data_IF_530404752358
#
_entry.id   IF_530404752358
#
_cell.length_a   1.000
_cell.length_b   1.000
_cell.length_c   1.000
_cell.angle_alpha   90.00
_cell.angle_beta   90.00
_cell.angle_gamma   90.00
#
_symmetry.space_group_name_H-M   'P 1'
#
loop_
_entity.id
_entity.type
_entity.pdbx_description
1 polymer ?
#
# COMPACT_ATOMS: atom_id res chain seq x y z
N UNK A 1 6.61 15.35 27.60
CA UNK A 1 6.89 14.58 26.72
C UNK A 1 8.24 15.36 26.21
N UNK A 2 9.64 14.05 26.35
CA UNK A 2 11.11 14.53 26.04
C UNK A 2 11.35 13.26 26.10
N UNK A 3 11.16 12.32 25.63
CA UNK A 3 12.09 10.62 25.54
C UNK A 3 11.66 10.25 24.24
N UNK A 4 12.33 9.91 23.48
CA UNK A 4 12.28 9.97 21.84
C UNK A 4 11.49 8.35 22.01
N UNK A 5 12.06 7.70 23.20
CA UNK A 5 11.96 6.29 23.04
C UNK A 5 10.47 6.11 24.07
N UNK A 6 8.92 5.53 24.08
CA UNK A 6 8.25 5.36 24.90
C UNK A 6 8.06 3.84 25.13
N UNK A 7 8.04 3.13 26.02
CA UNK A 7 7.63 1.65 25.86
C UNK A 7 6.30 1.56 26.86
N UNK A 8 5.64 0.83 26.22
CA UNK A 8 4.20 0.66 26.16
C UNK A 8 4.20 -1.14 27.09
N UNK A 9 5.26 -1.58 26.92
CA UNK A 9 4.59 -2.78 27.77
C UNK A 9 4.43 -3.02 28.96
N UNK A 10 4.03 -1.98 29.83
CA UNK A 10 2.70 -2.34 30.91
C UNK A 10 1.72 -1.42 31.03
N UNK A 11 1.36 -0.94 29.68
CA UNK A 11 0.16 -0.92 29.25
C UNK A 11 -0.92 -1.74 28.83
N UNK A 12 -2.25 -1.33 29.55
CA UNK A 12 -3.04 -2.54 28.52
C UNK A 12 -3.43 -2.17 26.94
N UNK A 13 -2.88 -3.08 26.58
CA UNK A 13 -3.10 -2.75 24.91
C UNK A 13 -4.28 -4.17 24.56
N UNK A 14 -5.06 -3.46 22.98
CA UNK A 14 -5.91 -4.44 22.66
C UNK A 14 -5.98 -5.68 22.83
N UNK A 15 -4.89 -5.74 22.52
CA UNK A 15 -4.17 -7.37 22.62
C UNK A 15 -4.45 -8.04 23.90
N UNK A 16 -3.83 -7.27 24.98
CA UNK A 16 -4.12 -7.95 26.59
C UNK A 16 -5.61 -7.75 26.65
N UNK A 17 -6.31 -6.75 26.45
CA UNK A 17 -8.04 -7.18 26.46
C UNK A 17 -8.56 -8.55 25.88
N UNK A 18 -8.05 -8.73 24.92
CA UNK A 18 -8.57 -9.92 23.89
C UNK A 18 -8.14 -11.20 24.58
N UNK A 19 -6.78 -10.99 25.36
CA UNK A 19 -6.23 -11.87 25.97
C UNK A 19 -7.29 -12.23 27.24
N UNK A 20 -7.39 -11.67 27.41
CA UNK A 20 -8.78 -12.16 28.59
C UNK A 20 -10.29 -13.17 28.59
N UNK A 21 -10.38 -13.00 26.97
CA UNK A 21 -11.18 -14.09 26.34
C UNK A 21 -10.90 -15.30 26.01
N UNK A 22 -9.71 -15.63 26.73
CA UNK A 22 -9.34 -17.23 26.79
C UNK A 22 -8.91 -17.60 25.45
N UNK A 23 -8.82 -16.92 24.52
CA UNK A 23 -7.68 -17.35 23.31
C UNK A 23 -6.49 -17.89 23.01
N UNK A 24 -6.03 -18.39 22.10
CA UNK A 24 -4.61 -19.06 22.48
C UNK A 24 -3.72 -18.06 21.62
N UNK A 25 -2.40 -18.41 22.55
CA UNK A 25 -1.04 -16.83 22.70
C UNK A 25 -0.76 -16.76 20.96
N UNK A 26 -0.68 -18.09 20.48
CA UNK A 26 -0.21 -17.98 19.62
C UNK A 26 -0.69 -17.31 18.25
N UNK A 27 -1.95 -17.50 17.77
CA UNK A 27 -2.86 -17.13 17.27
C UNK A 27 -3.51 -15.85 17.29
N UNK A 28 -3.23 -15.27 18.93
CA UNK A 28 -4.13 -13.84 18.77
C UNK A 28 -3.92 -13.09 18.12
N UNK A 29 -2.84 -12.61 18.08
CA UNK A 29 -2.43 -11.32 17.24
C UNK A 29 -2.60 -11.86 15.97
N UNK A 30 -2.72 -12.34 15.19
CA UNK A 30 -2.75 -12.70 13.72
C UNK A 30 -4.07 -12.48 13.86
N UNK A 31 -5.09 -13.72 14.72
CA UNK A 31 -6.65 -13.37 14.07
C UNK A 31 -7.26 -11.83 14.67
N UNK A 32 -6.69 -11.20 15.38
CA UNK A 32 -6.79 -9.88 15.94
C UNK A 32 -6.66 -8.65 14.58
N UNK A 33 -5.36 -8.67 14.16
CA UNK A 33 -5.16 -7.94 13.26
C UNK A 33 -5.81 -8.20 11.83
N UNK A 34 -6.37 -9.73 11.45
CA UNK A 34 -6.83 -10.21 10.84
C UNK A 34 -8.14 -9.65 10.50
N UNK A 35 -8.74 -9.55 11.20
CA UNK A 35 -10.09 -9.11 11.81
C UNK A 35 -10.68 -7.28 11.20
N UNK A 36 -8.72 -6.75 12.02
CA UNK A 36 -9.22 -5.64 12.10
C UNK A 36 -9.32 -5.37 10.37
N UNK A 37 -8.22 -6.08 9.90
CA UNK A 37 -7.77 -5.38 8.34
C UNK A 37 -9.13 -6.11 7.48
N UNK A 38 -9.39 -6.91 7.59
CA UNK A 38 -10.63 -7.15 7.04
C UNK A 38 -12.05 -6.24 6.97
N UNK A 39 -12.47 -6.16 8.32
CA UNK A 39 -13.37 -5.12 8.63
C UNK A 39 -13.00 -3.61 8.21
N UNK A 40 -11.41 -3.09 7.65
CA UNK A 40 -11.45 -1.65 7.51
C UNK A 40 -11.45 -1.98 5.91
N UNK A 41 -10.98 -3.11 5.23
CA UNK A 41 -11.11 -3.20 3.55
C UNK A 41 -12.66 -3.67 3.07
N UNK A 42 -13.25 -3.69 3.86
CA UNK A 42 -14.89 -3.61 3.77
C UNK A 42 -15.68 -2.49 3.76
N UNK A 43 -15.00 -1.27 5.08
CA UNK A 43 -15.34 -0.08 5.45
C UNK A 43 -15.00 0.58 3.97
N UNK A 44 -13.75 0.42 3.92
CA UNK A 44 -12.80 1.81 2.38
C UNK A 44 -13.43 0.94 1.17
N UNK A 45 -14.02 -0.25 1.02
CA UNK A 45 -14.72 -0.67 -0.47
C UNK A 45 -15.94 -0.64 -0.29
N UNK A 46 -16.44 -0.87 0.36
CA UNK A 46 -18.16 0.11 0.78
C UNK A 46 -18.02 1.92 1.06
N UNK A 47 -17.34 2.55 1.53
CA UNK A 47 -16.98 3.59 1.17
C UNK A 47 -16.85 4.47 -0.16
N UNK A 48 -16.09 3.70 -0.89
CA UNK A 48 -15.51 3.79 -2.10
C UNK A 48 -16.78 3.59 -3.04
N UNK A 49 -17.86 3.09 -2.95
CA UNK A 49 -18.90 2.47 -4.09
C UNK A 49 -19.84 4.14 -3.21
N UNK A 50 -19.95 4.66 -2.60
CA UNK A 50 -20.69 5.72 -1.98
C UNK A 50 -20.74 6.66 -2.98
N UNK A 51 -21.63 7.09 -2.98
CA UNK A 51 -21.89 8.75 -4.07
C UNK A 51 -20.57 10.03 -3.55
N UNK A 52 -20.38 9.72 -2.05
CA UNK A 52 -19.30 10.82 -2.00
C UNK A 52 -17.98 9.93 -2.20
N UNK A 53 -17.94 8.72 -1.97
CA UNK A 53 -16.57 7.79 -2.54
C UNK A 53 -16.55 7.83 -3.95
N UNK A 54 -17.41 7.91 -4.96
CA UNK A 54 -17.33 8.32 -6.05
C UNK A 54 -16.67 9.85 -6.86
N UNK A 55 -17.28 10.65 -6.38
CA UNK A 55 -17.39 11.79 -5.92
C UNK A 55 -15.60 12.26 -5.64
N UNK A 56 -15.60 11.75 -4.88
CA UNK A 56 -13.86 11.85 -4.14
C UNK A 56 -12.83 11.22 -5.50
N UNK A 57 -13.01 9.82 -6.00
CA UNK A 57 -12.29 9.90 -7.33
C UNK A 57 -12.51 10.73 -8.22
N UNK A 58 -13.26 10.93 -8.71
CA UNK A 58 -13.75 11.15 -9.54
C UNK A 58 -13.05 13.12 -9.79
N UNK A 59 -13.13 13.68 -8.13
CA UNK A 59 -12.14 14.50 -8.40
C UNK A 59 -10.88 14.63 -8.32
N UNK A 60 -10.32 13.33 -7.79
CA UNK A 60 -8.49 12.74 -8.14
C UNK A 60 -8.47 12.74 -9.84
N UNK A 61 -9.17 11.97 -10.29
CA UNK A 61 -8.89 11.87 -11.42
C UNK A 61 -8.81 13.00 -12.29
N UNK A 62 -9.86 14.35 -12.53
CA UNK A 62 -10.07 15.64 -12.85
C UNK A 62 -11.03 16.58 -12.25
N UNK A 63 -10.41 17.36 -11.36
CA UNK A 63 -11.06 18.22 -10.35
C UNK A 63 -12.17 19.10 -10.76
N UNK A 64 -11.65 19.68 -11.95
CA UNK A 64 -11.80 20.61 -13.29
C UNK A 64 -13.30 20.07 -13.70
N UNK A 65 -13.56 18.59 -13.93
CA UNK A 65 -15.15 18.31 -13.98
C UNK A 65 -16.04 18.38 -12.70
N UNK A 66 -15.40 17.80 -11.85
CA UNK A 66 -16.44 18.23 -10.63
C UNK A 66 -16.77 19.73 -10.17
N UNK A 67 -15.76 20.35 -10.43
CA UNK A 67 -15.98 21.95 -10.59
C UNK A 67 -17.02 22.46 -11.18
N UNK A 68 -17.23 22.15 -12.87
CA UNK A 68 -18.49 21.73 -13.67
C UNK A 68 -19.13 21.91 -13.30
N UNK A 69 -19.21 20.70 -12.93
CA UNK A 69 -20.59 19.82 -12.00
C UNK A 69 -21.88 20.64 -10.76
N UNK A 70 -20.85 22.09 -10.75
CA UNK A 70 -21.03 22.29 -9.44
C UNK A 70 -20.60 21.77 -7.71
N UNK A 71 -19.70 20.88 -8.16
CA UNK A 71 -19.30 19.73 -6.95
C UNK A 71 -18.29 21.00 -5.99
N UNK A 72 -18.01 20.93 -4.54
CA UNK A 72 -16.69 20.82 -3.95
C UNK A 72 -15.57 20.55 -3.71
N UNK A 73 -14.84 20.31 -4.90
CA UNK A 73 -13.37 19.76 -4.75
C UNK A 73 -12.80 20.03 -3.65
N UNK A 74 -12.53 21.24 -3.06
CA UNK A 74 -11.60 21.53 -1.69
C UNK A 74 -12.38 20.81 -0.50
N UNK A 75 -13.67 20.54 -0.58
CA UNK A 75 -14.37 19.49 0.68
C UNK A 75 -13.97 18.17 0.38
N UNK A 76 -13.91 18.08 -0.80
CA UNK A 76 -13.63 16.22 -1.41
C UNK A 76 -12.05 15.87 -0.90
N UNK A 77 -11.27 16.88 -1.17
CA UNK A 77 -10.32 17.12 -0.54
C UNK A 77 -9.50 16.63 0.93
N UNK A 78 -10.46 17.98 1.52
CA UNK A 78 -10.19 17.51 3.29
C UNK A 78 -10.75 16.31 3.49
N UNK A 79 -11.84 15.58 3.12
CA UNK A 79 -12.35 14.41 3.52
C UNK A 79 -11.58 13.47 3.19
N UNK A 80 -11.31 13.32 2.03
CA UNK A 80 -9.91 12.29 1.53
C UNK A 80 -8.73 12.08 2.55
N UNK A 81 -7.85 13.90 2.83
CA UNK A 81 -7.04 13.76 3.89
C UNK A 81 -7.10 13.30 5.11
N UNK A 82 -8.37 14.01 5.40
CA UNK A 82 -8.90 13.43 7.18
C UNK A 82 -9.05 11.97 6.97
N UNK A 83 -9.62 11.09 6.03
CA UNK A 83 -9.98 9.59 5.90
C UNK A 83 -8.32 9.16 5.83
N UNK A 84 -7.62 9.33 5.02
CA UNK A 84 -6.37 9.27 4.92
C UNK A 84 -5.21 8.90 6.22
N UNK A 85 -5.01 10.08 6.86
CA UNK A 85 -4.70 10.49 8.11
C UNK A 85 -5.38 9.62 9.56
N UNK A 86 -6.39 9.39 9.19
CA UNK A 86 -7.32 9.11 10.53
C UNK A 86 -7.16 7.17 10.01
N UNK A 87 -6.65 6.54 8.76
CA UNK A 87 -6.39 5.34 8.78
C UNK A 87 -4.75 5.09 9.34
N UNK A 88 -3.94 6.31 9.09
CA UNK A 88 -2.51 5.91 9.12
C UNK A 88 -2.15 6.33 10.68
N UNK A 89 -3.25 6.90 11.41
CA UNK A 89 -3.20 7.41 12.91
C UNK A 89 -3.64 5.70 13.51
N UNK A 90 -4.84 5.39 13.35
CA UNK A 90 -4.76 3.72 13.42
C UNK A 90 -4.36 3.12 13.02
N UNK A 91 -3.41 2.43 12.11
CA UNK A 91 -2.05 2.14 12.03
C UNK A 91 -1.09 1.80 12.78
N UNK A 92 -0.75 3.30 12.66
CA UNK A 92 0.54 3.49 13.83
C UNK A 92 0.47 3.23 15.02
N UNK A 93 -0.58 3.66 15.95
CA UNK A 93 -1.18 3.04 17.18
C UNK A 93 -1.70 1.64 17.18
N UNK A 94 -1.92 0.72 16.55
CA UNK A 94 -1.56 -0.67 16.32
C UNK A 94 -0.30 -1.39 16.51
N UNK A 95 -0.04 -0.71 15.47
CA UNK A 95 2.05 -1.16 15.40
C UNK A 95 2.86 -1.20 16.43
N UNK A 96 2.40 0.44 17.44
CA UNK A 96 2.79 0.82 18.64
C UNK A 96 2.83 -0.30 19.70
N UNK A 97 1.20 -0.83 19.72
CA UNK A 97 0.95 -1.76 20.51
C UNK A 97 1.49 -3.05 19.80
N UNK A 98 1.39 -3.81 18.93
CA UNK A 98 2.00 -4.80 18.77
C UNK A 98 3.52 -4.77 19.38
N UNK A 99 4.77 -3.78 18.79
CA UNK A 99 6.10 -3.56 18.79
C UNK A 99 6.38 -3.55 20.45
N UNK A 100 5.43 -3.20 21.30
CA UNK A 100 5.52 -2.62 22.70
C UNK A 100 6.54 -1.13 22.99
N UNK A 101 6.27 -0.52 21.91
CA UNK A 101 7.32 0.77 21.99
C UNK A 101 6.75 1.94 20.62
N UNK A 102 7.09 3.52 21.34
CA UNK A 102 6.73 4.00 20.15
C UNK A 102 8.03 4.33 20.24
N UNK A 103 8.17 5.07 19.22
CA UNK A 103 9.71 5.82 18.90
C UNK A 103 9.21 6.78 17.50
N UNK A 104 9.95 7.78 17.87
CA UNK A 104 10.00 9.00 16.31
C UNK A 104 9.97 8.94 15.40
N UNK A 105 11.53 8.03 15.15
CA UNK A 105 11.69 7.67 13.66
C UNK A 105 11.23 6.16 13.36
N UNK A 106 9.73 5.43 14.26
CA UNK A 106 9.14 4.73 13.87
C UNK A 106 8.07 4.73 12.91
N UNK A 107 7.80 6.10 12.72
CA UNK A 107 6.69 6.61 11.74
C UNK A 107 7.36 6.46 10.56
N UNK A 108 8.44 7.17 10.21
CA UNK A 108 9.29 7.58 8.90
C UNK A 108 9.25 5.50 8.20
N UNK A 109 9.23 4.91 9.19
CA UNK A 109 9.69 3.18 8.65
C UNK A 109 8.65 3.05 7.84
N UNK A 110 7.33 3.50 8.89
CA UNK A 110 5.95 2.63 8.53
C UNK A 110 4.96 3.20 7.57
N UNK A 111 5.50 4.78 6.74
CA UNK A 111 5.26 5.30 5.67
C UNK A 111 5.89 4.85 4.20
N UNK A 112 7.25 4.66 4.48
CA UNK A 112 7.78 3.23 3.52
C UNK A 112 7.53 2.30 3.37
N UNK A 113 7.32 1.67 4.42
CA UNK A 113 6.92 -0.29 4.23
C UNK A 113 5.51 0.30 3.67
N UNK A 114 4.46 0.94 4.33
CA UNK A 114 3.02 1.15 3.36
C UNK A 114 3.46 1.48 2.03
N UNK A 115 3.56 2.63 1.35
CA UNK A 115 3.68 3.25 0.33
C UNK A 115 4.46 1.54 -0.46
N UNK A 116 5.78 1.11 0.20
CA UNK A 116 6.53 -0.05 -1.10
C UNK A 116 4.98 -1.27 -1.40
N UNK A 117 4.42 -1.26 0.21
CA UNK A 117 3.27 -2.53 -0.34
C UNK A 117 2.33 -2.03 -0.76
N UNK A 118 1.81 -1.00 -1.11
CA UNK A 118 0.56 -0.54 -2.05
C UNK A 118 1.62 -0.46 -3.10
N UNK A 119 2.45 -0.40 -3.78
CA UNK A 119 3.24 -0.49 -5.26
C UNK A 119 3.39 -1.61 -5.27
N UNK A 120 3.51 -2.68 -4.90
CA UNK A 120 3.81 -4.10 -4.94
C UNK A 120 2.91 -4.57 -5.17
N UNK A 121 1.71 -4.14 -4.50
CA UNK A 121 0.42 -4.70 -4.71
C UNK A 121 -0.36 -4.48 -5.89
N UNK A 122 -0.39 -3.22 -6.52
CA UNK A 122 -0.66 -2.56 -7.87
C UNK A 122 0.05 -3.78 -8.71
N UNK A 123 1.50 -3.52 -8.96
CA UNK A 123 2.50 -4.14 -9.38
C UNK A 123 1.64 -5.77 -10.07
N UNK A 124 1.47 -6.22 -8.85
CA UNK A 124 1.04 -7.70 -8.66
C UNK A 124 -0.61 -7.83 -9.55
N UNK A 125 -1.19 -7.36 -8.91
CA UNK A 125 -3.08 -6.76 -9.20
C UNK A 125 -2.97 -6.42 -10.59
N UNK A 126 -2.96 -6.01 -11.77
CA UNK A 126 -3.24 -4.95 -12.38
C UNK A 126 -4.63 -4.79 -13.11
N UNK A 127 -5.47 -4.70 -12.41
CA UNK A 127 -6.95 -4.48 -12.71
C UNK A 127 -7.51 -2.61 -12.65
N UNK A 128 -8.60 -2.58 -13.33
CA UNK A 128 -9.17 -1.13 -12.79
C UNK A 128 -9.98 -0.96 -11.59
N UNK A 129 -10.57 -2.55 -10.97
CA UNK A 129 -11.94 -2.36 -10.44
C UNK A 129 -11.25 -2.01 -8.68
N UNK A 130 -11.78 -1.48 -8.25
CA UNK A 130 -11.76 -1.00 -6.33
C UNK A 130 -11.44 -2.21 -5.56
N UNK A 131 -12.37 -3.44 -5.79
CA UNK A 131 -12.00 -4.37 -4.91
C UNK A 131 -10.91 -4.99 -4.80
N UNK A 132 -10.45 -5.56 -6.04
CA UNK A 132 -9.08 -5.61 -6.64
C UNK A 132 -8.07 -4.98 -6.69
N UNK A 133 -7.95 -3.88 -6.17
CA UNK A 133 -7.32 -2.83 -6.19
C UNK A 133 -6.71 -2.57 -4.74
N UNK A 134 -7.97 -2.82 -3.99
CA UNK A 134 -7.94 -2.93 -2.15
C UNK A 134 -7.28 -3.76 -1.88
N UNK A 135 -7.50 -5.27 -2.31
CA UNK A 135 -7.04 -6.51 -2.18
C UNK A 135 -5.60 -6.60 -2.14
N UNK A 136 -5.37 -6.42 -3.73
CA UNK A 136 -3.83 -5.76 -4.09
C UNK A 136 -2.99 -5.48 -2.96
N UNK A 137 -3.47 -4.21 -2.42
CA UNK A 137 -2.45 -3.93 -1.23
C UNK A 137 -2.29 -4.92 -0.14
N UNK A 138 -3.61 -5.60 0.32
CA UNK A 138 -3.16 -6.92 0.87
C UNK A 138 -2.26 -7.51 0.66
N UNK A 139 -2.28 -8.29 -0.52
CA UNK A 139 -1.25 -8.96 -1.18
C UNK A 139 -0.30 -8.16 -1.27
N UNK A 140 0.08 -7.33 -1.85
CA UNK A 140 1.35 -6.17 -1.94
C UNK A 140 2.16 -6.50 -0.42
N UNK A 141 1.33 -6.48 0.61
CA UNK A 141 1.92 -6.21 1.72
C UNK A 141 2.60 -7.73 2.40
N UNK A 142 1.82 -8.39 2.01
CA UNK A 142 2.34 -10.08 2.17
C UNK A 142 3.39 -10.34 1.23
N UNK A 143 3.62 -9.94 0.16
CA UNK A 143 4.14 -10.01 -0.58
C UNK A 143 5.65 -9.73 -0.11
N UNK A 144 5.50 -7.72 0.33
CA UNK A 144 6.68 -7.49 1.07
C UNK A 144 7.26 -8.37 2.00
N UNK A 145 6.57 -8.68 2.85
CA UNK A 145 6.95 -9.45 4.21
C UNK A 145 7.91 -10.60 3.42
N UNK A 146 6.80 -11.47 3.01
CA UNK A 146 7.43 -12.59 2.30
C UNK A 146 9.17 -12.32 1.94
N UNK A 147 9.29 -11.23 0.95
CA UNK A 147 10.66 -11.53 0.27
C UNK A 147 11.93 -10.74 1.32
N UNK A 148 11.04 -9.69 2.32
CA UNK A 148 11.77 -9.68 3.64
C UNK A 148 12.94 -11.24 4.53
N UNK A 149 11.50 -11.80 4.15
CA UNK A 149 11.72 -13.09 5.11
C UNK A 149 12.61 -14.13 4.31
N UNK A 150 12.71 -13.85 3.27
CA UNK A 150 13.11 -14.93 2.29
C UNK A 150 15.04 -13.80 2.30
N UNK A 151 15.14 -12.78 2.09
CA UNK A 151 16.14 -12.26 2.05
C UNK A 151 16.92 -12.24 3.31
N UNK A 152 16.33 -12.56 4.77
CA UNK A 152 16.90 -12.91 5.98
C UNK A 152 17.42 -14.40 5.57
N UNK A 153 16.73 -15.52 5.31
CA UNK A 153 17.18 -16.29 5.19
C UNK A 153 18.43 -16.96 4.11
N UNK A 154 18.46 -16.12 2.98
CA UNK A 154 19.94 -15.96 2.89
C UNK A 154 20.98 -14.98 3.14
N UNK A 155 20.75 -14.66 4.59
CA UNK A 155 22.09 -14.28 5.07
C UNK A 155 22.42 -12.81 4.93
N UNK A 156 21.58 -12.25 4.81
CA UNK A 156 21.70 -10.55 4.93
C UNK A 156 21.64 -10.25 5.87
N UNK A 157 22.42 -9.37 6.83
CA UNK A 157 21.96 -8.57 8.16
C UNK A 157 21.05 -8.00 7.91
N UNK A 158 20.30 -8.12 9.06
CA UNK A 158 19.17 -6.76 9.49
C UNK A 158 19.45 -5.48 8.94
N UNK A 159 20.34 -4.90 9.13
CA UNK A 159 21.12 -3.39 9.09
C UNK A 159 20.98 -3.40 7.48
N UNK A 160 21.09 -4.15 6.75
CA UNK A 160 21.17 -4.11 5.19
C UNK A 160 20.22 -4.34 4.54
N UNK A 161 19.19 -4.59 5.34
CA UNK A 161 17.39 -4.97 5.04
C UNK A 161 17.27 -3.79 4.21
N UNK A 162 17.54 -1.82 4.27
CA UNK A 162 17.09 -1.11 4.57
C UNK A 162 17.57 -1.18 2.51
N UNK A 163 18.74 -1.35 2.56
CA UNK A 163 19.24 -1.47 0.91
C UNK A 163 18.29 -2.99 0.14
N UNK A 164 18.56 -4.00 0.46
CA UNK A 164 17.30 -4.64 0.16
C UNK A 164 15.89 -4.51 -0.25
N UNK A 165 15.33 -3.74 0.84
CA UNK A 165 14.06 -3.44 0.70
C UNK A 165 13.64 -2.14 -0.41
N UNK A 166 15.06 -1.20 -0.07
CA UNK A 166 15.29 -0.04 -1.69
C UNK A 166 15.14 -0.96 -2.74
N UNK A 167 16.18 -1.81 -3.10
CA UNK A 167 16.24 -2.53 -4.31
C UNK A 167 14.76 -3.16 -4.78
N UNK A 168 14.12 -4.11 -3.93
CA UNK A 168 12.97 -5.20 -4.23
C UNK A 168 12.14 -4.16 -4.41
N UNK A 169 11.45 -2.59 -4.00
CA UNK A 169 10.77 -1.36 -4.63
C UNK A 169 10.97 -0.88 -5.88
N UNK A 170 12.37 -0.89 -5.90
CA UNK A 170 12.80 -0.34 -7.11
C UNK A 170 12.68 -1.20 -8.68
N UNK A 171 13.12 -2.71 -8.45
CA UNK A 171 12.61 -3.32 -9.06
C UNK A 171 11.03 -3.43 -9.51
N UNK A 172 10.35 -3.87 -8.55
CA UNK A 172 9.14 -3.95 -8.51
C UNK A 172 8.71 -2.42 -9.14
N UNK A 173 8.88 -1.28 -9.04
CA UNK A 173 8.96 -0.24 -10.22
C UNK A 173 9.18 0.03 -10.95
N UNK A 174 10.53 -0.81 -11.49
CA UNK A 174 11.01 -1.10 -12.44
C UNK A 174 10.12 -2.14 -13.70
N UNK A 175 9.84 -2.83 -13.26
CA UNK A 175 9.04 -4.04 -13.94
C UNK A 175 8.14 -3.78 -15.22
N UNK A 176 7.19 -2.56 -14.83
CA UNK A 176 6.06 -2.42 -15.11
C UNK A 176 7.20 -1.13 -16.37
N UNK A 177 7.77 -0.92 -16.31
CA UNK A 177 8.43 0.84 -16.89
C UNK A 177 9.19 -0.31 -18.01
N UNK A 178 9.68 -1.18 -17.84
CA UNK A 178 10.72 -2.43 -18.62
C UNK A 178 9.92 -2.80 -19.04
N UNK A 179 8.93 -3.36 -19.32
CA UNK A 179 7.70 -4.30 -19.91
C UNK A 179 7.24 -3.32 -21.15
N UNK A 180 6.96 -1.69 -20.80
CA UNK A 180 6.70 -1.14 -21.44
C UNK A 180 7.70 -0.48 -22.62
N UNK A 181 8.85 -0.35 -22.46
CA UNK A 181 10.10 0.00 -22.51
C UNK A 181 10.07 -0.92 -24.23
N UNK A 182 10.11 -2.00 -23.07
CA UNK A 182 10.56 -3.46 -24.78
C UNK A 182 9.44 -3.62 -25.24
N UNK A 183 8.26 -3.51 -25.04
CA UNK A 183 6.93 -3.57 -25.93
C UNK A 183 6.81 -2.45 -27.02
N UNK A 184 7.59 -1.47 -26.49
CA UNK A 184 7.48 0.17 -27.58
C UNK A 184 8.87 -0.60 -28.73
N UNK A 185 9.78 -1.00 -28.38
CA UNK A 185 11.07 -1.68 -29.06
C UNK A 185 10.19 -2.22 -30.13
N UNK A 186 9.67 -3.14 -29.86
CA UNK A 186 9.78 -4.63 -30.78
C UNK A 186 8.44 -4.14 -31.69
N UNK A 187 7.42 -2.78 -31.35
CA UNK A 187 6.53 -2.35 -32.28
C UNK A 187 7.46 -1.06 -33.11
N UNK A 188 8.51 -0.84 -32.56
CA UNK A 188 8.97 0.60 -33.58
C UNK A 188 9.73 -0.37 -34.84
N UNK A 189 10.21 -1.82 -34.37
CA UNK A 189 11.15 -2.41 -35.08
C UNK A 189 10.30 -2.97 -36.40
N UNK A 190 9.12 -3.39 -35.92
CA UNK A 190 7.73 -4.00 -36.98
C UNK A 190 7.18 -2.80 -38.25
N UNK A 191 7.53 -1.37 -37.75
CA UNK A 191 7.28 -0.50 -38.55
C UNK A 191 8.28 0.06 -39.27
N UNK A 192 9.70 -0.36 -39.35
CA UNK A 192 10.70 0.07 -39.98
C UNK A 192 10.65 -1.24 -41.26
N UNK A 193 10.23 -2.31 -40.56
CA UNK A 193 9.81 -3.59 -41.34
C UNK A 193 8.97 -3.12 -42.58
N UNK A 194 7.97 -2.82 -42.00
CA UNK A 194 6.79 -2.47 -42.93
C UNK A 194 7.24 -1.26 -43.87
N UNK A 195 8.29 0.20 -43.50
CA UNK A 195 8.19 1.08 -44.26
C UNK A 195 9.28 0.84 -45.32
N UNK A 196 10.37 -0.24 -44.80
CA UNK A 196 11.21 -0.84 -46.26
C UNK A 196 10.54 -2.20 -47.27
N UNK A 197 9.77 -2.48 -46.57
CA UNK A 197 9.04 -3.16 -47.70
C UNK A 197 7.78 -2.69 -48.91
N UNK A 198 7.25 -1.77 -47.67
CA UNK A 198 6.68 -0.67 -48.80
C UNK A 198 7.51 -0.10 -49.92
N UNK A 199 8.83 0.55 -49.91
CA UNK A 199 9.41 1.00 -50.75
C UNK A 199 10.02 -0.06 -51.70
N UNK A 200 9.75 -1.32 -51.38
CA UNK A 200 10.39 -1.91 -52.55
C UNK A 200 9.17 -2.69 -53.41
N UNK A 201 8.63 -2.07 -53.24
CA UNK A 201 6.87 -2.57 -53.92
C UNK A 201 6.32 -1.07 -54.72
N UNK A 202 7.39 -0.58 -55.18
CA UNK A 202 7.36 0.94 -56.07
C UNK A 202 8.42 0.57 -56.98
#
# INVERSE_FOLDING_TARGET
>A
MGRSNIPLLRETTILTVIKGWGFPDRYLALTVFAVIVLLMKFLLDYFLYTEAGMALRATGDSPAMIESLGGNTDHMKILGLGLANGLVALSGALTCQYQGFADVGMGIGMIVVGLASVIIGEVVIRTSRIIFATFGVILGSIIYRLAIAVALQLGFAPTDLKIVTALLVILALGAPSLRRFMIQDEFAERLMERSTSDAQTK
#
